data_IF_842646714795
#
_entry.id   IF_842646714795
#
_cell.length_a   1.000
_cell.length_b   1.000
_cell.length_c   1.000
_cell.angle_alpha   90.00
_cell.angle_beta   90.00
_cell.angle_gamma   90.00
#
_symmetry.space_group_name_H-M   'P 1'
#
loop_
_entity.id
_entity.type
_entity.pdbx_description
1 polymer ?
#
# COMPACT_ATOMS: atom_id res chain seq x y z
N UNK A 1 -3.11 -0.40 -20.28
CA UNK A 1 -2.57 -1.60 -18.69
C UNK A 1 -1.78 -0.27 -17.50
N UNK A 2 -0.82 0.21 -18.04
CA UNK A 2 -0.39 1.18 -16.42
C UNK A 2 -1.04 1.35 -15.94
N UNK A 3 -1.74 3.00 -16.30
CA UNK A 3 -3.01 3.37 -15.28
C UNK A 3 -4.17 2.92 -15.28
N UNK A 4 -4.84 1.57 -15.79
CA UNK A 4 -5.93 0.52 -14.97
C UNK A 4 -4.99 0.18 -14.02
N UNK A 5 -4.10 -0.32 -14.01
CA UNK A 5 -3.44 -1.41 -13.10
C UNK A 5 -2.74 -0.93 -11.52
N UNK A 6 -2.15 0.66 -11.72
CA UNK A 6 -2.13 1.57 -11.07
C UNK A 6 -2.71 1.77 -9.89
N UNK A 7 -3.79 2.00 -10.76
CA UNK A 7 -5.46 2.24 -9.48
C UNK A 7 -5.86 0.84 -9.12
N UNK A 8 -6.16 -0.41 -9.85
CA UNK A 8 -6.53 -1.56 -9.49
C UNK A 8 -6.11 -1.73 -8.35
N UNK A 9 -4.82 -2.17 -8.17
CA UNK A 9 -3.79 -2.08 -6.80
C UNK A 9 -3.95 -1.64 -5.92
N UNK A 10 -4.74 -0.58 -5.78
CA UNK A 10 -5.65 -0.13 -4.25
C UNK A 10 -6.98 0.12 -4.19
N UNK A 11 -7.82 -0.77 -5.10
CA UNK A 11 -9.02 -1.28 -5.10
C UNK A 11 -8.97 -2.24 -3.69
N UNK A 12 -10.13 -1.42 -2.96
CA UNK A 12 -10.60 -1.86 -1.44
C UNK A 12 -11.53 -3.64 -1.67
N UNK A 13 -10.44 -4.55 -2.19
CA UNK A 13 -10.82 -5.99 -2.66
C UNK A 13 -9.85 -6.94 -1.96
N UNK A 14 -10.08 -8.10 -1.21
CA UNK A 14 -9.54 -9.29 -0.94
C UNK A 14 -9.44 -10.17 -1.79
N UNK A 15 -9.12 -9.61 -3.05
CA UNK A 15 -8.83 -10.85 -4.08
C UNK A 15 -7.69 -11.82 -3.70
N UNK A 16 -7.29 -13.42 -3.97
CA UNK A 16 -6.69 -14.27 -3.82
C UNK A 16 -5.65 -14.46 -5.06
N UNK A 17 -4.53 -14.13 -5.33
CA UNK A 17 -4.25 -14.12 -7.04
C UNK A 17 -3.07 -15.42 -6.88
N UNK A 18 -2.58 -16.20 -6.05
CA UNK A 18 -2.06 -17.12 -5.89
C UNK A 18 -0.82 -17.30 -6.54
N UNK A 19 -0.77 -17.85 -7.41
CA UNK A 19 1.27 -17.93 -8.08
C UNK A 19 0.94 -16.53 -9.25
N UNK A 20 0.16 -15.84 -9.82
CA UNK A 20 0.28 -14.03 -10.39
C UNK A 20 0.76 -13.22 -9.49
N UNK A 21 0.94 -13.28 -7.88
CA UNK A 21 1.13 -12.31 -6.95
C UNK A 21 2.48 -12.81 -7.26
N UNK A 22 3.32 -13.51 -7.50
CA UNK A 22 4.81 -13.66 -7.91
C UNK A 22 5.27 -12.87 -8.90
N UNK A 23 4.80 -12.58 -9.88
CA UNK A 23 4.68 -11.60 -11.46
C UNK A 23 4.50 -10.27 -10.98
N UNK A 24 2.84 -10.46 -11.14
CA UNK A 24 2.48 -8.84 -11.20
C UNK A 24 1.71 -8.92 -9.82
N UNK A 25 2.05 -7.16 -9.43
CA UNK A 25 1.49 -6.38 -8.54
C UNK A 25 -0.13 -6.71 -8.24
N UNK A 26 -0.45 -6.98 -7.17
CA UNK A 26 -1.50 -7.35 -6.51
C UNK A 26 -2.22 -6.07 -5.75
N UNK A 27 -3.80 -5.78 -5.39
CA UNK A 27 -4.08 -5.48 -4.39
C UNK A 27 -3.68 -5.89 -2.80
N UNK A 28 -3.56 -7.22 -2.47
CA UNK A 28 -2.64 -7.61 -1.24
C UNK A 28 -1.11 -7.05 -1.31
N UNK A 29 -0.53 -7.01 -2.29
CA UNK A 29 0.96 -6.57 -2.54
C UNK A 29 0.87 -5.28 -1.71
N UNK A 30 0.28 -4.25 -2.80
CA UNK A 30 0.27 -2.98 -2.58
C UNK A 30 -0.15 -2.69 -1.26
N UNK A 31 -1.37 -3.27 -0.86
CA UNK A 31 -2.03 -2.73 0.91
C UNK A 31 -0.84 -2.97 1.85
N UNK A 32 -0.01 -4.20 1.44
CA UNK A 32 1.18 -4.05 2.49
C UNK A 32 2.86 -3.49 2.36
N UNK A 33 2.35 -2.50 1.23
CA UNK A 33 3.59 -1.31 0.69
C UNK A 33 2.45 0.01 1.79
N UNK A 34 1.06 0.08 1.81
CA UNK A 34 0.20 0.86 2.97
C UNK A 34 0.53 0.60 3.97
N UNK A 35 1.03 -0.56 4.50
CA UNK A 35 0.97 -1.01 6.15
C UNK A 35 1.75 -0.35 7.10
N UNK A 36 1.28 0.24 8.12
CA UNK A 36 1.59 0.96 9.59
C UNK A 36 2.77 0.07 9.69
N UNK A 37 2.98 -1.09 9.68
CA UNK A 37 3.98 -2.05 9.59
C UNK A 37 3.90 -3.86 8.80
N UNK A 38 4.85 -4.03 8.81
CA UNK A 38 6.32 -3.30 8.56
C UNK A 38 6.34 -2.16 7.50
N UNK A 39 7.10 -1.69 8.03
CA UNK A 39 7.54 -0.46 6.93
C UNK A 39 8.63 -1.01 5.96
N UNK A 40 8.82 -0.14 4.72
CA UNK A 40 9.76 -0.31 3.44
C UNK A 40 10.01 -1.52 3.06
N UNK A 41 8.69 -2.09 2.66
CA UNK A 41 8.00 -2.96 1.90
C UNK A 41 7.28 -2.89 0.36
N UNK A 42 7.56 -3.35 -0.32
CA UNK A 42 7.10 -3.77 -1.85
C UNK A 42 6.73 -2.51 -2.14
N UNK A 43 8.02 -1.77 -3.12
CA UNK A 43 8.28 -0.71 -3.46
C UNK A 43 7.65 -0.57 -5.01
N UNK A 44 7.73 -1.65 -5.40
CA UNK A 44 7.23 -2.04 -7.17
C UNK A 44 5.97 -2.13 -6.87
N UNK A 45 5.28 -1.29 -7.85
CA UNK A 45 3.87 -1.09 -8.42
C UNK A 45 3.43 -2.28 -9.07
N UNK A 46 4.54 -2.57 -9.94
CA UNK A 46 3.68 -3.40 -11.28
C UNK A 46 3.99 -4.62 -10.93
N UNK A 47 5.72 -4.89 -10.73
CA UNK A 47 6.71 -6.17 -11.12
C UNK A 47 6.91 -6.27 -9.66
N UNK A 48 6.67 -7.27 -8.63
CA UNK A 48 7.32 -7.47 -7.50
C UNK A 48 8.57 -8.04 -7.60
N UNK A 49 8.73 -8.43 -8.65
CA UNK A 49 9.94 -9.39 -8.80
C UNK A 49 11.36 -8.44 -8.56
N UNK A 50 10.74 -7.14 -8.91
CA UNK A 50 12.05 -5.79 -8.83
C UNK A 50 12.14 -5.88 -7.01
N UNK A 51 10.98 -5.87 -6.17
CA UNK A 51 11.67 -6.18 -4.51
C UNK A 51 12.18 -7.56 -4.10
N UNK A 52 11.58 -8.25 -5.05
CA UNK A 52 12.43 -9.62 -4.92
C UNK A 52 14.01 -9.78 -4.59
N UNK A 53 14.25 -8.82 -6.00
CA UNK A 53 15.99 -9.19 -6.42
C UNK A 53 16.57 -8.05 -5.52
N UNK A 54 15.92 -6.73 -4.90
CA UNK A 54 16.01 -5.89 -3.49
C UNK A 54 16.02 -6.09 -2.76
N UNK A 55 15.27 -6.86 -2.81
CA UNK A 55 14.80 -7.60 -0.91
C UNK A 55 14.03 -6.81 -0.17
N UNK A 56 12.94 -6.43 -0.83
CA UNK A 56 12.08 -5.39 -0.36
C UNK A 56 10.69 -6.13 -0.38
N UNK A 57 10.82 -7.34 -0.74
CA UNK A 57 9.21 -8.16 -0.90
C UNK A 57 8.96 -8.56 0.17
N UNK A 58 8.07 -8.81 0.57
CA UNK A 58 6.83 -8.68 1.82
C UNK A 58 5.31 -9.38 1.23
N UNK A 59 4.87 -10.46 1.94
CA UNK A 59 3.56 -11.21 1.39
C UNK A 59 2.75 -12.47 2.52
N UNK A 60 2.73 -11.54 3.28
CA UNK A 60 2.43 -12.82 4.15
C UNK A 60 0.51 -12.93 3.59
N UNK A 61 -0.03 -14.28 4.51
CA UNK A 61 -1.74 -14.54 4.01
C UNK A 61 -1.91 -13.57 3.83
N UNK A 62 -2.41 -13.27 5.30
CA UNK A 62 -3.37 -11.79 5.44
C UNK A 62 -3.19 -10.62 4.63
N UNK A 63 -4.10 -9.89 5.25
CA UNK A 63 -4.37 -8.30 4.74
C UNK A 63 -3.57 -7.69 6.08
N UNK A 64 -3.09 -6.58 5.71
CA UNK A 64 -2.79 -5.53 6.53
C UNK A 64 -3.33 -4.93 7.53
N UNK A 65 -3.07 -5.50 9.04
CA UNK A 65 -4.47 -4.84 10.09
C UNK A 65 -4.31 -3.52 10.39
N UNK A 66 -3.53 -2.53 9.96
CA UNK A 66 -3.39 -0.65 9.80
C UNK A 66 -3.13 -0.34 8.56
N UNK A 67 -3.10 0.73 8.39
CA UNK A 67 -2.74 1.83 7.01
C UNK A 67 -2.69 2.85 7.55
N UNK A 68 -1.31 3.52 7.00
CA UNK A 68 -0.70 4.56 7.11
C UNK A 68 0.65 5.34 8.45
N UNK A 69 0.76 6.13 8.22
CA UNK A 69 1.85 6.72 9.31
C UNK A 69 1.64 6.95 10.33
N UNK A 70 2.38 5.92 11.56
CA UNK A 70 2.03 5.80 13.11
C UNK A 70 2.41 7.68 13.61
N UNK A 71 3.51 8.20 12.81
CA UNK A 71 4.18 9.02 13.67
C UNK A 71 2.93 10.30 13.06
N UNK A 72 2.50 10.13 12.18
CA UNK A 72 1.94 11.93 11.88
C UNK A 72 0.30 11.46 11.56
N UNK A 73 -0.75 11.09 12.65
CA UNK A 73 -2.23 11.07 12.25
C UNK A 73 -2.99 12.32 11.92
N UNK A 74 -3.16 12.05 10.31
CA UNK A 74 -4.19 13.02 9.77
C UNK A 74 -5.72 12.98 10.83
N UNK A 75 -6.42 14.14 10.94
CA UNK A 75 -7.67 14.31 10.70
C UNK A 75 -8.46 13.20 10.14
N UNK A 76 -9.40 12.30 11.04
CA UNK A 76 -10.28 10.81 10.25
C UNK A 76 -11.23 11.68 9.34
N UNK A 77 -11.85 13.34 9.87
CA UNK A 77 -12.93 13.44 9.05
C UNK A 77 -12.58 13.83 7.91
N UNK A 78 -13.23 13.90 6.73
CA UNK A 78 -12.70 14.54 5.35
C UNK A 78 -12.80 16.00 5.08
N UNK A 79 -13.85 16.72 5.85
CA UNK A 79 -13.48 18.01 5.87
C UNK A 79 -12.30 18.90 6.83
N UNK A 80 -11.64 18.05 7.68
CA UNK A 80 -10.83 18.27 8.82
C UNK A 80 -9.59 17.88 7.80
N UNK A 81 -9.35 17.24 7.22
CA UNK A 81 -8.54 16.74 6.06
C UNK A 81 -8.47 17.88 5.06
N UNK A 82 -9.09 18.51 4.62
CA UNK A 82 -8.71 19.54 3.56
C UNK A 82 -8.58 20.50 4.82
N UNK A 83 -8.73 21.02 5.70
CA UNK A 83 -8.18 22.49 6.16
C UNK A 83 -6.97 21.68 7.05
N UNK A 84 -6.46 20.77 7.02
CA UNK A 84 -5.15 20.75 7.60
C UNK A 84 -3.68 20.83 7.36
N UNK A 85 -3.90 20.94 5.67
CA UNK A 85 -2.74 21.43 5.53
C UNK A 85 -2.55 22.92 5.30
N UNK A 86 -2.84 23.94 5.76
CA UNK A 86 -3.26 25.19 6.64
C UNK A 86 -3.57 25.23 8.20
N UNK A 87 -3.22 24.43 8.70
CA UNK A 87 -3.04 24.94 10.31
C UNK A 87 -1.80 24.79 10.31
N UNK A 88 -1.00 25.74 11.03
CA UNK A 88 0.44 25.71 11.54
C UNK A 88 0.66 24.25 12.43
N UNK A 89 1.92 23.72 11.93
CA UNK A 89 2.24 22.87 13.24
C UNK A 89 2.49 23.88 14.37
N UNK A 90 2.34 22.78 15.11
CA UNK A 90 2.32 23.30 16.64
C UNK A 90 3.69 22.66 17.38
#
# INVERSE_FOLDING_TARGET
FVSFHAIFVHANVRFRFGALERVLGTPKFHHWHHATAPVDKNFAIHLPVIDRVLGTYYLPEHFPPAYGIETNPVPRRYAAQLVWPFRRPR
#
